data_IF_580317616510
#
_entry.id   IF_580317616510
#
_cell.length_a   1.000
_cell.length_b   1.000
_cell.length_c   1.000
_cell.angle_alpha   90.00
_cell.angle_beta   90.00
_cell.angle_gamma   90.00
#
_symmetry.space_group_name_H-M   'P 1'
#
loop_
_entity.id
_entity.type
_entity.pdbx_description
1 polymer ?
#
# COMPACT_ATOMS: atom_id res chain seq x y z
N UNK A 1 -61.55 -24.95 -25.02
CA UNK A 1 -59.70 -24.90 -24.51
C UNK A 1 -59.14 -23.93 -24.78
N UNK A 2 -59.13 -23.67 -23.44
CA UNK A 2 -57.99 -22.37 -23.30
C UNK A 2 -56.22 -23.05 -23.15
N UNK A 3 -55.42 -22.58 -23.88
CA UNK A 3 -54.23 -23.38 -23.89
C UNK A 3 -53.19 -21.91 -22.79
N UNK A 4 -53.16 -22.43 -21.45
CA UNK A 4 -51.90 -21.12 -20.81
C UNK A 4 -50.57 -21.35 -21.10
N UNK A 5 -49.90 -20.64 -21.70
CA UNK A 5 -48.47 -20.66 -22.07
C UNK A 5 -47.95 -19.96 -20.53
N UNK A 6 -47.59 -21.08 -20.06
CA UNK A 6 -46.35 -20.38 -18.29
C UNK A 6 -45.20 -19.91 -19.17
N UNK A 7 -44.87 -18.60 -19.00
CA UNK A 7 -43.46 -18.19 -19.33
C UNK A 7 -42.92 -18.33 -17.92
N UNK A 8 -41.77 -19.17 -17.81
CA UNK A 8 -40.91 -19.73 -16.84
C UNK A 8 -39.85 -18.41 -16.98
N UNK A 9 -39.68 -17.69 -15.90
CA UNK A 9 -38.78 -15.98 -16.11
C UNK A 9 -37.25 -17.22 -15.34
N UNK A 10 -36.42 -17.22 -15.85
CA UNK A 10 -35.31 -17.48 -15.29
C UNK A 10 -34.49 -16.68 -14.62
N UNK A 11 -34.85 -15.85 -13.42
CA UNK A 11 -33.79 -14.82 -13.08
C UNK A 11 -32.14 -15.83 -12.83
N UNK A 12 -31.48 -15.15 -13.76
CA UNK A 12 -29.91 -15.63 -13.41
C UNK A 12 -29.66 -14.88 -12.28
N UNK A 13 -29.66 -15.24 -11.40
CA UNK A 13 -28.61 -14.04 -10.24
C UNK A 13 -27.16 -14.26 -10.72
N UNK A 14 -26.61 -13.54 -11.79
CA UNK A 14 -25.23 -13.20 -11.68
C UNK A 14 -24.45 -12.85 -9.95
N UNK A 15 -24.58 -13.89 -9.50
CA UNK A 15 -23.08 -13.56 -8.30
C UNK A 15 -22.18 -12.78 -9.31
N UNK A 16 -21.84 -11.60 -9.00
CA UNK A 16 -20.99 -10.77 -9.36
C UNK A 16 -20.17 -10.85 -8.09
N UNK A 17 -19.47 -11.92 -7.83
CA UNK A 17 -17.56 -11.61 -7.25
C UNK A 17 -17.19 -10.34 -7.48
N UNK A 18 -18.15 -9.39 -6.78
CA UNK A 18 -16.86 -8.10 -6.42
C UNK A 18 -15.42 -8.31 -6.00
N UNK A 19 -13.68 -8.51 -6.94
CA UNK A 19 -13.14 -8.94 -6.10
C UNK A 19 -12.76 -7.52 -5.29
N UNK A 20 -12.99 -7.49 -4.41
CA UNK A 20 -12.56 -6.22 -3.43
C UNK A 20 -11.13 -6.51 -3.45
N UNK A 21 -10.89 -5.06 -4.42
CA UNK A 21 -9.27 -4.40 -4.51
C UNK A 21 -8.94 -3.93 -3.17
N UNK A 22 -8.62 -5.03 -1.81
CA UNK A 22 -7.78 -4.19 -0.77
C UNK A 22 -6.90 -3.45 -1.02
N UNK A 23 -7.50 -2.18 0.04
CA UNK A 23 -6.25 -1.13 -0.26
C UNK A 23 -4.92 -2.20 0.12
N UNK A 24 -3.60 -2.10 -0.67
CA UNK A 24 -2.92 -3.40 -0.45
C UNK A 24 -1.95 -2.75 0.02
N UNK A 25 -1.42 -2.98 1.49
CA UNK A 25 -0.04 -2.27 1.82
C UNK A 25 0.97 -3.22 1.25
N UNK A 26 2.15 -2.57 0.91
CA UNK A 26 3.25 -3.16 0.32
C UNK A 26 4.16 -3.69 1.56
N UNK A 27 4.87 -4.46 1.43
CA UNK A 27 5.80 -4.91 2.68
C UNK A 27 6.44 -5.60 1.48
N UNK A 28 7.46 -5.44 1.51
CA UNK A 28 9.25 -5.77 0.69
C UNK A 28 9.10 -6.70 2.21
N UNK A 29 10.24 -8.06 1.83
CA UNK A 29 10.93 -8.71 2.48
C UNK A 29 12.32 -8.66 2.33
N UNK A 30 13.35 -7.92 3.66
CA UNK A 30 14.47 -7.80 2.97
C UNK A 30 15.02 -8.36 4.71
N UNK A 31 16.46 -9.17 3.80
CA UNK A 31 17.21 -10.34 4.92
C UNK A 31 17.97 -9.19 5.44
N UNK A 32 18.63 -9.36 6.90
CA UNK A 32 19.31 -9.06 7.30
C UNK A 32 20.72 -9.11 6.84
N UNK A 33 21.88 -7.85 6.58
CA UNK A 33 23.15 -7.81 6.08
C UNK A 33 24.37 -8.99 7.25
N UNK A 34 24.02 -8.29 8.42
CA UNK A 34 24.18 -9.70 9.62
C UNK A 34 23.40 -10.04 10.14
N UNK A 35 23.57 -11.43 9.90
CA UNK A 35 22.93 -12.52 10.52
C UNK A 35 23.35 -13.67 11.42
N UNK A 36 23.14 -14.23 12.38
CA UNK A 36 23.90 -15.27 12.88
C UNK A 36 23.59 -16.47 12.56
N UNK A 37 22.68 -16.72 11.06
CA UNK A 37 22.43 -18.17 11.00
C UNK A 37 23.32 -17.94 9.37
N UNK A 38 23.17 -19.17 8.97
CA UNK A 38 23.40 -19.86 7.60
C UNK A 38 22.70 -19.27 6.62
N UNK A 39 23.39 -18.63 5.34
CA UNK A 39 22.81 -18.13 4.43
C UNK A 39 21.86 -19.33 3.84
N UNK A 40 21.47 -20.62 4.12
CA UNK A 40 20.31 -21.88 4.02
C UNK A 40 19.07 -21.04 4.60
N UNK A 41 19.36 -21.01 6.50
CA UNK A 41 18.72 -20.78 6.95
C UNK A 41 18.12 -19.62 7.07
N UNK A 42 18.78 -18.52 6.59
CA UNK A 42 18.41 -17.02 5.72
C UNK A 42 17.03 -17.46 4.76
N UNK A 43 17.23 -17.82 3.71
CA UNK A 43 16.35 -18.26 2.38
C UNK A 43 15.37 -18.83 2.97
N UNK A 44 15.47 -19.66 4.03
CA UNK A 44 14.13 -20.57 4.51
C UNK A 44 13.46 -19.09 5.74
N UNK A 45 14.38 -18.35 6.44
CA UNK A 45 13.48 -16.92 6.79
C UNK A 45 12.61 -16.68 5.91
N UNK A 46 13.48 -15.92 5.04
CA UNK A 46 12.70 -14.94 4.04
C UNK A 46 11.69 -15.81 3.12
N UNK A 47 11.54 -17.14 3.00
CA UNK A 47 10.20 -17.61 2.20
C UNK A 47 9.13 -17.80 3.67
N UNK A 48 9.28 -18.01 4.50
CA UNK A 48 8.48 -17.85 5.89
C UNK A 48 8.01 -16.58 6.42
N UNK A 49 8.75 -15.25 6.36
CA UNK A 49 8.43 -13.60 5.98
C UNK A 49 7.23 -13.45 4.93
N UNK A 50 7.56 -13.83 3.69
CA UNK A 50 6.82 -14.02 2.41
C UNK A 50 5.43 -14.55 2.77
N UNK A 51 5.23 -16.09 2.95
CA UNK A 51 4.43 -16.41 3.41
C UNK A 51 3.85 -15.69 4.22
N UNK A 52 4.08 -15.20 5.40
CA UNK A 52 3.64 -14.56 6.53
C UNK A 52 2.84 -13.22 5.69
N UNK A 53 3.09 -12.77 5.02
CA UNK A 53 2.71 -11.11 4.33
C UNK A 53 1.53 -12.31 3.84
N UNK A 54 1.85 -13.04 2.52
CA UNK A 54 0.80 -13.39 1.83
C UNK A 54 -0.53 -13.93 2.74
N UNK A 55 -0.65 -14.63 3.73
CA UNK A 55 -1.26 -15.17 4.27
C UNK A 55 -2.43 -14.19 5.23
N UNK A 56 -1.61 -12.94 5.31
CA UNK A 56 -2.36 -11.55 5.59
C UNK A 56 -2.76 -10.65 5.00
N UNK A 57 -2.94 -10.85 3.57
CA UNK A 57 -3.02 -10.28 2.52
C UNK A 57 -2.27 -8.92 2.38
N UNK A 58 -0.89 -9.32 2.57
CA UNK A 58 -0.26 -8.05 2.16
C UNK A 58 0.82 -8.53 0.70
N UNK A 59 0.56 -7.64 -0.08
CA UNK A 59 1.85 -7.95 -1.34
C UNK A 59 3.14 -7.59 -0.48
N UNK A 60 3.73 -8.73 -1.38
CA UNK A 60 5.36 -8.83 -0.84
C UNK A 60 5.98 -8.01 -2.30
N UNK A 61 4.96 -7.53 -3.31
CA UNK A 61 6.11 -6.93 -4.66
C UNK A 61 5.65 -5.40 -4.78
N UNK A 62 6.61 -4.80 -4.27
CA UNK A 62 6.59 -3.26 -4.13
C UNK A 62 7.56 -2.73 -5.27
N UNK A 63 7.89 -2.02 -6.34
CA UNK A 63 8.14 -1.75 -6.77
C UNK A 63 9.37 -0.59 -5.94
N UNK A 64 9.14 -0.12 -4.88
CA UNK A 64 9.67 1.38 -4.37
C UNK A 64 10.20 0.52 -3.10
N UNK A 65 9.90 -0.79 -2.66
CA UNK A 65 10.63 -1.50 -1.18
C UNK A 65 10.48 -0.29 -0.08
N UNK A 66 9.63 0.67 -0.10
CA UNK A 66 9.74 1.57 1.06
C UNK A 66 9.30 0.83 2.36
N UNK A 67 7.64 0.38 2.50
CA UNK A 67 8.00 -0.65 3.72
C UNK A 67 8.56 -2.12 3.69
N UNK A 68 9.57 -2.28 4.59
CA UNK A 68 9.84 -3.60 4.95
C UNK A 68 9.71 -4.39 5.64
N UNK A 69 9.77 -5.81 5.97
CA UNK A 69 10.01 -6.55 6.71
C UNK A 69 11.18 -7.44 6.97
N UNK A 70 12.09 -7.13 7.81
CA UNK A 70 13.21 -7.74 8.25
C UNK A 70 13.24 -8.41 9.74
N UNK A 71 14.24 -9.10 9.80
CA UNK A 71 14.50 -10.41 11.12
C UNK A 71 15.67 -9.87 11.42
N UNK A 72 15.42 -9.77 12.70
CA UNK A 72 16.97 -10.43 13.90
C UNK A 72 16.76 -11.69 14.40
N UNK A 73 17.93 -12.25 14.21
CA UNK A 73 18.15 -13.81 15.21
C UNK A 73 19.54 -13.51 15.84
N UNK A 74 18.97 -13.64 17.40
CA UNK A 74 19.98 -14.31 18.51
C UNK A 74 20.44 -15.40 18.86
N UNK A 75 21.34 -15.72 18.71
CA UNK A 75 21.65 -17.24 19.37
C UNK A 75 21.49 -17.14 20.95
N UNK A 76 20.46 -17.73 21.77
CA UNK A 76 20.54 -17.23 23.12
C UNK A 76 21.33 -18.58 23.81
N UNK A 77 21.43 -20.05 23.08
CA UNK A 77 22.05 -21.10 23.93
C UNK A 77 22.70 -22.04 22.25
N UNK A 78 23.57 -22.96 22.26
CA UNK A 78 23.85 -24.12 21.75
C UNK A 78 24.45 -24.97 22.66
N UNK A 79 23.64 -25.54 22.91
CA UNK A 79 23.99 -27.16 23.48
C UNK A 79 23.87 -28.27 22.40
N UNK A 80 25.17 -29.20 23.35
CA UNK A 80 24.57 -31.04 22.54
C UNK A 80 24.67 -31.58 23.05
N UNK A 81 23.29 -32.36 22.29
CA UNK A 81 22.16 -33.38 23.01
C UNK A 81 22.80 -34.57 22.97
N UNK A 82 23.29 -35.13 23.80
CA UNK A 82 23.49 -36.72 24.16
C UNK A 82 22.83 -37.79 23.17
N UNK A 83 22.87 -38.26 22.11
CA UNK A 83 21.85 -38.90 21.19
C UNK A 83 22.55 -39.84 20.19
N UNK A 84 22.24 -40.63 19.62
CA UNK A 84 23.11 -41.24 18.55
C UNK A 84 21.93 -41.19 17.36
N UNK A 85 23.21 -40.55 16.48
CA UNK A 85 23.79 -39.60 16.24
C UNK A 85 23.63 -38.64 17.32
N UNK A 86 24.96 -37.87 17.54
CA UNK A 86 24.82 -36.35 18.65
C UNK A 86 24.03 -35.40 17.10
N UNK A 87 23.69 -34.53 18.36
CA UNK A 87 22.79 -33.44 17.46
C UNK A 87 23.03 -32.10 18.62
N UNK A 88 22.43 -31.21 17.74
CA UNK A 88 23.43 -29.75 18.27
C UNK A 88 21.46 -29.01 18.07
N UNK A 89 21.28 -28.97 19.78
CA UNK A 89 20.33 -28.12 20.27
C UNK A 89 20.29 -26.76 20.25
N UNK A 90 19.81 -25.43 19.53
CA UNK A 90 20.29 -24.16 19.20
C UNK A 90 18.69 -23.55 19.46
N UNK A 91 18.78 -22.73 21.24
CA UNK A 91 17.83 -21.73 21.69
C UNK A 91 18.04 -20.25 20.39
N UNK A 92 17.06 -19.94 19.92
CA UNK A 92 16.96 -18.75 19.04
C UNK A 92 15.79 -17.55 19.44
N UNK A 93 16.31 -16.44 19.30
CA UNK A 93 15.31 -15.24 19.74
C UNK A 93 15.03 -15.02 18.38
N UNK A 94 14.26 -14.85 17.29
CA UNK A 94 13.71 -14.41 16.18
C UNK A 94 13.03 -13.27 16.48
N UNK A 95 13.16 -12.08 16.38
CA UNK A 95 12.88 -10.46 16.23
C UNK A 95 12.29 -10.25 15.08
N UNK A 96 10.98 -9.91 14.52
CA UNK A 96 10.42 -9.51 13.15
C UNK A 96 10.52 -7.99 13.75
N UNK A 97 10.74 -7.23 12.31
CA UNK A 97 10.28 -5.97 12.37
C UNK A 97 10.02 -5.37 11.28
N UNK A 98 8.47 -4.48 11.18
CA UNK A 98 7.88 -4.13 10.21
C UNK A 98 8.67 -2.62 10.05
N UNK A 99 9.34 -1.81 9.28
CA UNK A 99 9.62 -0.87 9.09
C UNK A 99 9.30 0.39 7.74
N UNK A 100 9.58 1.47 7.53
CA UNK A 100 9.60 2.56 6.86
C UNK A 100 11.48 3.29 6.32
N UNK A 101 11.94 2.24 5.49
CA UNK A 101 13.47 2.51 5.06
C UNK A 101 13.82 4.29 4.56
N UNK A 102 12.48 4.75 4.15
CA UNK A 102 12.53 6.13 3.89
C UNK A 102 13.10 7.31 4.97
N UNK A 103 11.70 7.33 5.89
CA UNK A 103 11.46 7.95 7.09
C UNK A 103 12.63 7.13 7.94
N UNK A 104 13.30 6.18 8.14
CA UNK A 104 14.30 5.10 9.17
C UNK A 104 13.19 4.95 10.37
N UNK A 105 12.43 4.50 10.32
CA UNK A 105 11.07 4.44 11.68
C UNK A 105 10.76 3.11 11.35
N UNK A 106 10.83 2.68 12.37
CA UNK A 106 10.26 1.22 12.76
C UNK A 106 8.70 1.40 13.33
N UNK A 107 7.63 0.45 12.81
CA UNK A 107 6.06 0.57 13.21
C UNK A 107 6.33 -0.51 14.26
N UNK A 108 6.69 -1.85 14.33
CA UNK A 108 6.24 -2.76 15.27
C UNK A 108 7.58 -3.48 15.10
N UNK A 109 7.29 -4.78 16.32
CA UNK A 109 8.59 -5.37 16.36
C UNK A 109 7.76 -6.85 17.45
N UNK A 110 8.17 -7.86 16.97
CA UNK A 110 7.38 -8.86 17.43
C UNK A 110 8.61 -10.15 17.93
N UNK A 111 9.36 -10.48 18.89
CA UNK A 111 10.18 -11.16 19.28
C UNK A 111 9.86 -12.69 19.74
N UNK A 112 9.72 -13.80 18.94
CA UNK A 112 9.54 -15.09 19.20
C UNK A 112 10.94 -16.56 19.46
N UNK A 113 10.90 -17.02 20.34
CA UNK A 113 11.90 -17.67 20.97
C UNK A 113 11.08 -19.13 20.83
N UNK A 114 12.51 -19.25 19.67
CA UNK A 114 12.06 -20.72 19.23
C UNK A 114 13.33 -21.78 19.41
N UNK A 115 13.51 -23.41 19.22
CA UNK A 115 14.66 -24.11 19.49
C UNK A 115 14.55 -25.21 18.46
N UNK A 116 15.52 -25.31 18.15
CA UNK A 116 15.77 -26.27 16.89
C UNK A 116 16.39 -27.08 17.25
N UNK A 117 16.67 -28.54 16.84
CA UNK A 117 17.43 -29.60 17.12
C UNK A 117 18.14 -29.98 15.45
N UNK A 118 19.20 -30.44 14.88
CA UNK A 118 19.49 -30.71 14.12
C UNK A 118 20.75 -31.29 13.85
N UNK A 119 21.05 -32.47 13.46
CA UNK A 119 22.46 -33.37 13.37
C UNK A 119 23.95 -32.16 12.71
N UNK A 120 23.44 -30.83 12.79
CA UNK A 120 24.20 -29.83 12.60
C UNK A 120 23.67 -28.61 12.76
N UNK A 121 24.29 -27.04 13.18
CA UNK A 121 24.20 -26.33 13.02
C UNK A 121 23.41 -25.44 11.82
N UNK A 122 23.28 -25.55 11.02
CA UNK A 122 22.57 -25.35 10.07
C UNK A 122 21.26 -26.07 10.13
N UNK A 123 21.32 -27.27 9.93
CA UNK A 123 19.96 -28.24 10.29
C UNK A 123 18.73 -27.96 11.55
N UNK A 124 19.68 -27.35 12.51
CA UNK A 124 19.10 -27.23 13.74
C UNK A 124 18.58 -25.50 13.65
N UNK A 125 18.80 -24.44 12.62
CA UNK A 125 18.52 -23.22 12.46
C UNK A 125 17.24 -23.19 11.28
N UNK A 126 17.67 -24.41 10.60
CA UNK A 126 15.94 -24.38 9.70
C UNK A 126 14.92 -24.91 10.64
N UNK A 127 15.55 -26.29 11.35
CA UNK A 127 14.50 -26.88 12.46
C UNK A 127 13.56 -25.29 13.05
N UNK A 128 14.41 -24.79 13.57
CA UNK A 128 13.97 -23.62 14.74
C UNK A 128 12.81 -22.59 13.53
N UNK A 129 13.68 -22.04 12.28
CA UNK A 129 13.06 -21.29 11.44
C UNK A 129 11.42 -21.84 11.11
N UNK A 130 11.73 -22.99 10.76
CA UNK A 130 10.28 -24.02 10.63
C UNK A 130 8.97 -23.99 11.46
N UNK A 131 9.31 -23.72 12.63
CA UNK A 131 8.59 -23.54 13.76
C UNK A 131 7.49 -22.38 13.59
N UNK A 132 8.22 -21.09 12.83
CA UNK A 132 7.18 -20.08 12.54
C UNK A 132 6.42 -20.25 11.09
N UNK A 133 4.92 -20.08 11.98
CA UNK A 133 3.58 -20.48 11.54
C UNK A 133 3.12 -19.41 10.43
N UNK A 134 3.19 -19.07 9.43
CA UNK A 134 2.27 -17.96 8.80
C UNK A 134 1.08 -17.18 9.22
N UNK A 135 -0.02 -18.28 9.84
CA UNK A 135 -1.07 -18.21 10.10
C UNK A 135 -1.17 -18.33 11.84
N UNK A 136 -0.35 -18.08 12.44
CA UNK A 136 -0.21 -18.02 13.79
C UNK A 136 -1.09 -16.65 14.39
N UNK A 137 -1.57 -16.23 15.21
CA UNK A 137 -2.50 -15.36 15.12
C UNK A 137 -1.77 -14.28 15.77
N UNK A 138 -0.68 -14.89 16.79
CA UNK A 138 0.18 -13.23 17.64
C UNK A 138 1.05 -12.60 16.31
N UNK A 139 1.21 -13.68 14.86
CA UNK A 139 1.47 -12.78 13.93
C UNK A 139 1.19 -11.66 13.07
N UNK A 140 -0.01 -12.51 12.79
CA UNK A 140 -1.58 -11.81 12.05
C UNK A 140 -1.61 -10.54 12.51
N UNK A 141 -1.74 -10.50 14.34
CA UNK A 141 -1.61 -9.43 15.34
C UNK A 141 -0.87 -8.50 15.30
N UNK A 142 0.45 -9.12 15.16
CA UNK A 142 1.65 -7.77 14.71
C UNK A 142 1.52 -7.20 13.59
N UNK A 143 1.42 -8.24 12.27
CA UNK A 143 1.06 -7.43 11.17
C UNK A 143 0.10 -6.58 11.30
N UNK A 144 -1.24 -6.55 11.65
CA UNK A 144 -2.31 -6.23 11.66
C UNK A 144 -2.18 -4.53 12.63
N UNK A 145 -1.06 -4.39 13.77
CA UNK A 145 -0.52 -3.46 14.76
C UNK A 145 0.34 -2.26 13.63
N UNK A 146 1.22 -3.06 13.30
CA UNK A 146 2.53 -2.14 11.46
C UNK A 146 1.55 -1.64 10.62
N UNK A 147 0.09 -2.22 10.16
CA UNK A 147 -0.91 -1.90 9.15
C UNK A 147 -1.23 -0.80 9.99
N UNK A 148 -1.96 -0.60 11.15
CA UNK A 148 -2.64 0.39 11.86
C UNK A 148 -1.67 1.67 11.91
N UNK A 149 -0.27 1.30 12.77
CA UNK A 149 0.78 2.22 12.72
C UNK A 149 1.48 2.87 11.67
N UNK A 150 1.33 2.36 10.63
CA UNK A 150 1.47 3.16 8.85
C UNK A 150 0.19 3.79 8.87
N UNK A 151 -0.68 3.53 8.61
CA UNK A 151 -2.08 4.22 8.22
C UNK A 151 -2.43 5.90 9.34
N UNK A 152 -1.99 5.23 10.82
CA UNK A 152 -2.06 6.54 11.58
C UNK A 152 -0.84 7.58 11.27
N UNK A 153 0.39 6.92 11.37
CA UNK A 153 1.50 8.09 11.10
C UNK A 153 1.39 8.71 9.99
N UNK A 154 0.96 8.16 9.14
CA UNK A 154 0.94 8.86 7.38
C UNK A 154 -0.51 10.13 7.43
N UNK A 155 -1.40 9.28 8.20
CA UNK A 155 -2.72 10.13 8.08
C UNK A 155 -2.53 11.47 8.83
N UNK A 156 -1.69 11.26 9.75
CA UNK A 156 -1.62 12.55 10.68
C UNK A 156 -0.54 13.49 9.71
N UNK A 157 0.24 13.30 8.71
CA UNK A 157 1.18 14.04 7.89
C UNK A 157 0.64 14.29 6.57
N UNK A 158 -0.28 14.09 6.27
CA UNK A 158 -1.01 13.68 5.32
C UNK A 158 -1.18 15.24 4.86
N UNK A 159 -1.71 16.49 5.76
CA UNK A 159 -1.90 17.67 5.26
C UNK A 159 -1.06 18.30 5.61
N UNK A 160 0.22 18.19 6.05
CA UNK A 160 1.50 18.77 6.01
C UNK A 160 2.73 18.25 4.59
N UNK A 161 2.43 17.10 4.21
CA UNK A 161 2.96 16.50 3.26
C UNK A 161 2.46 17.39 1.87
N UNK A 162 0.79 17.31 1.71
CA UNK A 162 0.44 18.03 0.69
C UNK A 162 0.19 19.40 0.29
N UNK A 163 0.72 19.99 1.57
CA UNK A 163 0.91 21.43 1.67
C UNK A 163 2.35 21.85 1.06
N UNK A 164 3.44 20.79 1.69
CA UNK A 164 5.01 21.01 1.03
C UNK A 164 4.61 20.49 -0.21
N UNK A 165 4.19 20.14 -0.65
CA UNK A 165 4.16 19.49 -2.02
C UNK A 165 3.55 20.33 -3.27
N UNK A 166 2.52 21.31 -2.37
CA UNK A 166 1.78 22.68 -2.92
C UNK A 166 2.97 24.04 -2.94
N UNK A 167 3.20 23.73 -1.95
CA UNK A 167 4.15 24.62 -1.97
C UNK A 167 5.27 24.59 -2.92
N UNK A 168 5.94 23.33 -3.25
CA UNK A 168 7.28 23.20 -4.11
C UNK A 168 6.49 23.79 -5.74
N UNK A 169 5.06 23.07 -5.78
CA UNK A 169 4.55 23.31 -7.04
C UNK A 169 4.19 24.53 -7.56
N UNK A 170 4.10 25.54 -6.49
CA UNK A 170 3.99 26.58 -6.63
C UNK A 170 5.23 27.64 -7.19
N UNK A 171 6.55 27.04 -6.87
CA UNK A 171 7.73 27.30 -7.34
C UNK A 171 7.91 26.52 -8.44
N UNK A 172 7.17 26.14 -9.28
CA UNK A 172 7.20 25.28 -10.59
C UNK A 172 8.59 23.93 -10.19
N UNK A 173 8.53 23.53 -9.20
CA UNK A 173 9.18 22.33 -8.70
C UNK A 173 8.39 21.56 -8.70
N UNK A 174 7.82 21.25 -9.82
CA UNK A 174 7.09 20.01 -10.25
C UNK A 174 7.11 18.38 -9.78
N UNK A 175 8.58 18.43 -10.35
CA UNK A 175 9.50 16.67 -10.18
C UNK A 175 9.35 16.73 -8.61
N UNK A 176 9.84 17.93 -7.60
CA UNK A 176 10.07 17.39 -6.27
C UNK A 176 8.48 17.41 -5.45
N UNK A 177 7.70 18.25 -5.63
CA UNK A 177 6.15 18.26 -5.24
C UNK A 177 5.68 16.86 -5.72
N UNK A 178 5.56 16.66 -6.79
CA UNK A 178 5.26 14.79 -7.13
C UNK A 178 6.04 13.71 -6.22
N UNK A 179 7.45 13.83 -6.19
CA UNK A 179 7.79 13.04 -5.10
C UNK A 179 7.64 12.96 -3.78
N UNK A 180 7.43 13.89 -3.48
CA UNK A 180 6.53 14.17 -2.09
C UNK A 180 5.22 13.86 -1.87
N UNK A 181 4.42 13.76 -2.98
CA UNK A 181 3.13 13.22 -3.00
C UNK A 181 3.19 12.13 -3.23
N UNK A 182 4.36 10.93 -3.58
CA UNK A 182 4.21 10.02 -3.83
C UNK A 182 4.77 9.25 -2.34
N UNK A 183 4.94 10.31 -1.85
CA UNK A 183 5.18 9.37 -0.05
C UNK A 183 4.06 9.39 0.99
N UNK A 184 3.17 9.52 0.44
CA UNK A 184 1.96 9.16 1.33
C UNK A 184 1.13 7.63 0.58
N UNK A 185 1.10 6.64 1.54
CA UNK A 185 0.87 5.21 1.06
C UNK A 185 -0.64 5.56 0.30
N UNK A 186 -0.78 3.90 -0.30
CA UNK A 186 -2.13 4.20 -1.04
C UNK A 186 -3.19 3.56 0.02
N UNK A 187 -2.95 3.49 0.93
CA UNK A 187 -3.86 2.60 2.23
C UNK A 187 -4.42 3.91 2.91
N UNK A 188 -4.10 5.06 3.06
CA UNK A 188 -4.30 6.52 3.82
C UNK A 188 -5.06 7.58 2.69
N UNK A 189 -6.19 7.61 3.47
CA UNK A 189 -7.21 8.46 3.44
C UNK A 189 -6.79 9.24 2.37
N UNK A 190 -5.97 10.27 2.66
CA UNK A 190 -4.95 11.32 1.39
C UNK A 190 -4.80 10.83 0.31
N UNK A 191 -4.88 9.63 0.31
CA UNK A 191 -3.91 9.16 -1.20
C UNK A 191 -4.61 9.21 -1.85
N UNK A 192 -6.24 9.55 -2.07
CA UNK A 192 -6.89 9.87 -3.31
C UNK A 192 -5.95 11.60 -4.08
N UNK A 193 -6.41 12.37 -2.72
CA UNK A 193 -5.82 13.81 -3.12
C UNK A 193 -4.37 14.17 -3.48
N UNK A 194 -3.42 13.10 -3.01
CA UNK A 194 -2.04 12.93 -3.55
C UNK A 194 -2.30 12.81 -4.66
N UNK A 195 -2.99 11.60 -5.72
CA UNK A 195 -3.29 11.24 -6.79
C UNK A 195 -3.69 12.22 -7.77
N UNK A 196 -4.14 13.18 -7.47
CA UNK A 196 -4.99 14.19 -8.06
C UNK A 196 -4.00 15.28 -8.20
N UNK A 197 -3.76 15.62 -7.06
CA UNK A 197 -2.81 16.59 -7.32
C UNK A 197 -1.07 16.46 -8.13
N UNK A 198 -0.47 14.53 -7.94
CA UNK A 198 0.25 13.74 -9.00
C UNK A 198 -0.31 14.52 -10.45
N UNK A 199 -1.68 13.83 -10.59
CA UNK A 199 -1.75 14.00 -12.22
C UNK A 199 -1.47 15.65 -12.52
N UNK A 200 -2.25 16.82 -11.75
CA UNK A 200 -2.15 17.80 -11.89
C UNK A 200 -1.06 18.32 -12.29
N UNK A 201 0.14 18.21 -11.61
CA UNK A 201 1.92 18.75 -11.31
C UNK A 201 2.12 18.00 -12.72
N UNK A 202 1.72 16.60 -12.86
CA UNK A 202 2.26 16.18 -14.36
C UNK A 202 2.03 16.95 -15.72
N UNK A 203 0.68 17.38 -15.60
CA UNK A 203 -0.16 18.09 -16.60
C UNK A 203 1.01 19.07 -16.06
N UNK A 204 0.97 20.27 -15.15
CA UNK A 204 1.80 21.51 -15.11
C UNK A 204 3.45 21.12 -15.84
N UNK A 205 4.11 21.11 -15.50
CA UNK A 205 5.78 20.14 -15.36
C UNK A 205 5.46 19.56 -17.05
N UNK A 206 4.48 19.07 -17.57
CA UNK A 206 4.53 19.05 -19.49
C UNK A 206 4.49 20.07 -20.08
N UNK A 207 3.74 21.33 -19.62
CA UNK A 207 3.31 21.85 -20.34
C UNK A 207 4.23 23.08 -20.44
N UNK A 208 4.89 23.27 -18.71
CA UNK A 208 6.42 23.90 -18.84
C UNK A 208 7.20 23.79 -19.36
N UNK A 209 7.95 21.97 -19.91
CA UNK A 209 8.46 21.44 -20.54
C UNK A 209 8.10 21.72 -21.67
N UNK A 210 7.46 21.43 -22.18
CA UNK A 210 6.59 21.78 -24.06
C UNK A 210 6.67 23.59 -23.68
N UNK A 211 6.53 24.42 -23.44
CA UNK A 211 6.67 25.88 -23.66
C UNK A 211 8.07 26.08 -23.66
N UNK A 212 8.87 25.57 -22.73
CA UNK A 212 10.55 25.69 -23.23
C UNK A 212 10.89 25.17 -24.81
N UNK A 213 10.31 24.16 -25.30
CA UNK A 213 11.27 23.13 -25.95
C UNK A 213 10.56 24.01 -27.17
N UNK A 214 9.22 24.24 -26.77
CA UNK A 214 8.56 25.05 -28.35
C UNK A 214 9.53 26.23 -28.90
N UNK A 215 10.03 27.05 -27.54
CA UNK A 215 10.67 28.11 -27.68
C UNK A 215 12.26 28.20 -28.54
N UNK A 216 12.65 27.13 -28.02
CA UNK A 216 13.94 26.51 -28.33
C UNK A 216 13.60 26.14 -30.07
N UNK A 217 12.61 25.30 -30.42
CA UNK A 217 12.41 24.71 -31.57
C UNK A 217 11.92 26.52 -32.45
N UNK A 218 11.46 27.50 -32.30
CA UNK A 218 11.67 28.69 -33.32
C UNK A 218 12.54 28.76 -33.09
N UNK A 219 13.70 29.41 -31.93
CA UNK A 219 14.51 30.06 -32.07
C UNK A 219 15.35 28.99 -33.18
N UNK A 220 15.67 27.90 -32.87
CA UNK A 220 16.17 27.16 -33.83
C UNK A 220 16.25 27.47 -35.56
N UNK A 221 14.88 27.33 -35.58
CA UNK A 221 14.11 27.97 -37.47
C UNK A 221 14.64 29.53 -37.36
N UNK A 222 14.41 30.33 -36.21
CA UNK A 222 14.69 31.07 -36.84
C UNK A 222 16.25 31.68 -37.01
N UNK A 223 17.28 31.04 -36.51
CA UNK A 223 18.29 31.54 -36.62
C UNK A 223 18.93 31.01 -38.16
N UNK A 224 18.50 29.90 -38.80
CA UNK A 224 18.62 29.81 -39.84
C UNK A 224 17.25 28.99 -40.48
N UNK A 225 16.48 29.66 -41.52
CA UNK A 225 15.27 29.50 -42.15
C UNK A 225 16.08 28.34 -43.21
N UNK A 226 16.52 27.31 -43.42
CA UNK A 226 17.01 26.51 -44.60
C UNK A 226 16.64 24.73 -44.00
N UNK A 227 17.30 23.95 -44.53
CA UNK A 227 16.79 23.19 -44.50
C UNK A 227 17.50 21.97 -43.36
N UNK A 228 18.77 23.05 -42.42
CA UNK A 228 19.40 22.75 -41.79
C UNK A 228 18.87 23.07 -40.24
N UNK A 229 18.04 24.36 -40.58
CA UNK A 229 17.29 24.76 -39.03
C UNK A 229 16.02 24.64 -39.11
N UNK A 230 15.71 23.70 -40.37
CA UNK A 230 14.73 22.99 -40.33
C UNK A 230 14.03 21.65 -39.30
N UNK A 231 15.34 21.04 -39.70
CA UNK A 231 16.08 20.00 -38.98
C UNK A 231 16.12 19.60 -37.87
N UNK A 232 16.91 21.23 -37.65
CA UNK A 232 17.46 21.54 -36.16
C UNK A 232 16.02 21.80 -35.14
N UNK A 233 14.70 21.97 -35.75
CA UNK A 233 13.61 22.50 -35.29
C UNK A 233 12.88 21.43 -34.97
N UNK A 234 13.43 20.35 -36.29
CA UNK A 234 12.35 19.12 -35.80
C UNK A 234 12.84 18.19 -34.81
N UNK A 235 13.92 18.00 -34.50
CA UNK A 235 14.63 16.88 -33.46
C UNK A 235 14.28 17.86 -31.76
N UNK A 236 13.66 19.25 -31.77
CA UNK A 236 13.59 19.70 -30.23
C UNK A 236 11.91 19.50 -30.65
N UNK A 237 11.43 19.61 -32.08
CA UNK A 237 9.82 19.53 -31.93
C UNK A 237 9.18 18.05 -31.15
N UNK A 238 10.21 17.03 -31.62
CA UNK A 238 10.24 15.57 -31.36
C UNK A 238 10.13 14.85 -30.14
N UNK A 239 10.62 16.41 -29.13
CA UNK A 239 10.88 16.26 -27.40
C UNK A 239 9.80 16.53 -26.86
N UNK A 240 8.82 17.75 -27.70
CA UNK A 240 7.75 18.13 -26.72
C UNK A 240 6.83 17.23 -26.47
N UNK A 241 5.96 17.06 -25.50
CA UNK A 241 5.53 16.43 -24.60
C UNK A 241 3.95 16.13 -25.45
N UNK A 242 3.16 14.88 -25.92
CA UNK A 242 1.95 14.79 -26.26
C UNK A 242 0.92 15.60 -25.25
N UNK A 243 0.12 16.14 -25.56
CA UNK A 243 -1.24 16.48 -24.26
C UNK A 243 -0.51 17.92 -23.65
N UNK A 244 0.55 18.45 -24.61
CA UNK A 244 0.90 19.84 -23.86
C UNK A 244 -0.54 21.23 -24.25
N UNK A 245 -0.24 22.10 -23.47
CA UNK A 245 -1.11 23.26 -23.92
C UNK A 245 -0.54 23.99 -25.51
N UNK A 246 1.26 23.27 -25.53
CA UNK A 246 1.64 24.19 -26.58
C UNK A 246 1.08 23.47 -28.01
N UNK A 247 0.57 22.44 -28.16
CA UNK A 247 -0.02 22.10 -29.27
C UNK A 247 -0.47 22.68 -30.75
N UNK A 248 -0.92 23.36 -30.23
CA UNK A 248 -1.61 24.46 -31.48
C UNK A 248 -0.38 24.82 -31.92
N UNK A 249 0.16 25.64 -30.86
CA UNK A 249 1.58 26.76 -31.53
C UNK A 249 2.62 25.64 -32.10
N UNK A 250 2.94 24.52 -31.82
CA UNK A 250 3.47 23.92 -32.16
C UNK A 250 2.93 22.88 -33.84
N UNK A 251 2.22 22.92 -33.97
CA UNK A 251 1.62 22.89 -35.20
C UNK A 251 1.20 24.23 -36.24
N UNK A 252 1.25 24.96 -35.59
CA UNK A 252 1.45 26.58 -36.42
C UNK A 252 2.87 26.81 -37.32
N UNK A 253 3.81 26.29 -36.10
CA UNK A 253 5.44 26.48 -36.49
C UNK A 253 5.76 25.71 -37.35
N UNK A 254 5.43 24.57 -36.82
CA UNK A 254 5.46 23.11 -38.41
C UNK A 254 4.89 23.56 -39.82
N UNK A 255 3.62 24.05 -39.71
CA UNK A 255 3.19 24.96 -41.27
C UNK A 255 3.72 25.68 -41.66
N UNK A 256 4.43 26.49 -40.79
CA UNK A 256 5.25 27.87 -40.82
C UNK A 256 6.42 27.45 -41.63
N UNK A 257 6.98 26.59 -41.24
CA UNK A 257 8.66 25.85 -41.89
C UNK A 257 8.20 25.51 -43.12
N UNK A 258 6.78 24.70 -43.15
CA UNK A 258 6.90 23.62 -44.21
C UNK A 258 6.57 24.37 -45.20
N UNK A 259 5.93 26.18 -45.37
CA UNK A 259 5.36 26.87 -46.61
C UNK A 259 7.01 27.85 -46.92
N UNK A 260 7.68 27.32 -46.11
CA UNK A 260 9.37 28.49 -46.09
C UNK A 260 10.18 27.28 -47.16
N UNK A 261 10.20 26.06 -46.62
CA UNK A 261 11.02 25.33 -47.58
C UNK A 261 10.53 25.19 -49.17
N UNK A 262 11.68 24.86 -50.16
CA UNK A 262 11.44 24.38 -51.29
C UNK A 262 10.98 23.18 -51.42
N UNK A 263 10.04 22.77 -52.31
CA UNK A 263 9.04 21.19 -52.55
C UNK A 263 9.78 20.00 -52.71
N UNK A 264 11.74 19.91 -52.58
CA UNK A 264 12.13 18.62 -52.83
C UNK A 264 12.68 18.77 -50.93
N UNK A 265 13.12 19.70 -50.60
CA UNK A 265 13.10 20.23 -48.88
C UNK A 265 11.87 19.77 -48.09
N UNK A 266 10.51 19.93 -48.48
CA UNK A 266 9.44 20.13 -48.53
C UNK A 266 9.02 18.64 -48.06
N UNK A 267 9.37 17.70 -48.84
CA UNK A 267 8.87 16.24 -48.87
C UNK A 267 9.34 15.44 -47.75
N UNK A 268 10.94 15.66 -47.34
CA UNK A 268 11.56 15.21 -46.02
C UNK A 268 10.89 15.87 -45.03
N UNK A 269 10.56 17.36 -45.02
CA UNK A 269 9.88 17.63 -43.57
C UNK A 269 8.52 17.41 -43.15
N UNK A 270 8.13 17.06 -44.61
CA UNK A 270 6.57 16.37 -44.39
C UNK A 270 6.35 14.95 -43.86
N UNK A 271 7.55 14.18 -44.30
CA UNK A 271 7.93 12.29 -43.60
C UNK A 271 7.88 13.02 -42.22
N UNK A 272 9.32 13.71 -42.11
CA UNK A 272 9.54 13.96 -40.52
C UNK A 272 8.48 14.04 -39.56
N UNK A 273 7.80 14.84 -40.07
CA UNK A 273 6.69 15.52 -39.06
C UNK A 273 5.46 14.68 -39.19
N UNK A 274 5.20 13.59 -40.28
CA UNK A 274 4.55 12.44 -40.17
C UNK A 274 4.59 11.53 -39.14
N UNK A 275 6.05 11.03 -38.98
CA UNK A 275 6.42 10.37 -37.96
C UNK A 275 6.21 10.96 -36.66
N UNK A 276 6.48 11.80 -36.33
CA UNK A 276 6.01 12.94 -35.09
C UNK A 276 4.72 12.86 -34.81
N UNK A 277 3.42 13.08 -35.36
CA UNK A 277 2.34 12.88 -35.66
C UNK A 277 2.02 12.04 -34.83
N UNK A 278 2.44 10.55 -35.89
CA UNK A 278 2.07 9.23 -35.55
C UNK A 278 2.39 8.58 -34.02
N UNK A 279 3.24 9.55 -33.70
CA UNK A 279 4.34 8.64 -32.28
C UNK A 279 3.15 9.74 -31.56
N UNK A 280 2.83 10.97 -31.94
CA UNK A 280 2.22 11.73 -30.66
C UNK A 280 0.75 11.24 -30.34
N UNK A 281 0.16 10.71 -31.53
CA UNK A 281 -1.18 9.62 -31.23
C UNK A 281 -1.23 8.82 -30.85
N UNK A 282 0.16 8.08 -30.93
CA UNK A 282 -0.06 6.68 -30.18
C UNK A 282 0.24 7.16 -28.44
N UNK A 283 1.13 7.93 -27.92
CA UNK A 283 1.66 8.53 -26.41
C UNK A 283 -0.21 9.06 -26.16
N UNK A 284 -0.78 10.05 -26.97
CA UNK A 284 -2.02 10.47 -26.51
C UNK A 284 -3.06 9.05 -26.17
N UNK A 285 -2.93 8.45 -26.88
CA UNK A 285 -4.07 7.11 -26.80
C UNK A 285 -3.51 6.18 -25.48
N UNK A 286 -2.45 6.01 -25.27
CA UNK A 286 -1.61 5.15 -24.13
C UNK A 286 -2.21 6.12 -22.73
N UNK A 287 -1.73 7.39 -22.77
CA UNK A 287 -1.96 8.26 -21.86
C UNK A 287 -3.15 8.14 -21.42
N UNK A 288 -4.52 8.18 -22.45
CA UNK A 288 -6.32 8.05 -21.71
C UNK A 288 -6.29 6.57 -21.10
N UNK A 289 -5.49 5.73 -22.07
CA UNK A 289 -5.84 4.64 -21.10
C UNK A 289 -5.42 4.24 -19.58
N UNK A 290 -4.25 4.82 -19.73
CA UNK A 290 -3.23 4.86 -18.14
C UNK A 290 -4.58 5.92 -17.39
N UNK A 291 -5.05 7.02 -17.60
CA UNK A 291 -6.07 8.15 -16.50
C UNK A 291 -7.07 7.03 -17.11
N UNK A 292 -7.57 6.52 -18.07
CA UNK A 292 -9.24 5.95 -17.44
C UNK A 292 -8.77 4.76 -16.52
N UNK A 293 -8.30 4.52 -16.83
CA UNK A 293 -7.39 2.67 -16.14
C UNK A 293 -7.65 3.79 -14.20
N UNK A 294 -6.68 4.63 -14.16
CA UNK A 294 -6.61 5.36 -12.87
C UNK A 294 -7.95 5.48 -12.31
N UNK A 295 -8.93 6.61 -13.52
CA UNK A 295 -10.13 6.62 -12.89
C UNK A 295 -11.01 5.39 -12.42
N UNK A 296 -10.77 4.43 -13.14
CA UNK A 296 -12.06 3.51 -12.56
C UNK A 296 -11.02 2.75 -11.22
N UNK A 297 -10.12 2.64 -11.15
CA UNK A 297 -9.50 2.16 -9.87
C UNK A 297 -9.77 3.19 -8.46
N UNK A 298 -9.94 4.33 -9.17
CA UNK A 298 -9.78 5.42 -8.21
C UNK A 298 -11.65 5.44 -7.62
N UNK A 299 -12.44 4.77 -8.61
CA UNK A 299 -14.28 4.68 -8.54
C UNK A 299 -14.52 3.12 -7.66
N UNK A 300 -13.26 2.45 -7.82
CA UNK A 300 -13.48 1.10 -7.02
C UNK A 300 -12.99 1.64 -6.04
N UNK A 301 -12.19 2.01 -5.65
CA UNK A 301 -11.07 2.60 -4.17
C UNK A 301 -12.37 3.37 -3.50
N UNK A 302 -13.23 4.19 -4.21
CA UNK A 302 -14.03 4.99 -2.99
C UNK A 302 -15.07 4.17 -2.76
N UNK A 303 -15.93 3.17 -3.53
CA UNK A 303 -17.13 2.30 -3.49
C UNK A 303 -16.21 1.52 -1.93
N UNK A 304 -15.35 1.09 -2.04
CA UNK A 304 -14.72 0.12 -1.13
C UNK A 304 -14.40 1.00 0.05
N UNK A 305 -13.83 2.21 0.28
CA UNK A 305 -13.89 3.31 1.46
C UNK A 305 -15.15 3.04 2.17
N UNK A 306 -16.08 3.43 1.21
CA UNK A 306 -18.18 3.92 1.65
C UNK A 306 -18.55 2.21 2.25
N UNK A 307 -18.28 1.29 2.04
CA UNK A 307 -18.46 -0.39 2.16
C UNK A 307 -17.46 -0.41 3.27
N UNK A 308 -16.08 -0.13 3.67
CA UNK A 308 -15.90 -0.89 4.82
C UNK A 308 -15.93 0.72 5.87
N UNK A 309 -16.47 1.54 5.88
CA UNK A 309 -16.62 2.74 6.70
C UNK A 309 -18.05 2.17 7.17
N UNK A 310 -18.68 1.59 6.35
CA UNK A 310 -20.46 1.12 6.79
C UNK A 310 -20.07 -0.04 7.39
N UNK A 311 -19.41 -0.90 7.19
CA UNK A 311 -18.83 -2.12 7.93
C UNK A 311 -18.38 -2.00 9.41
N UNK A 312 -17.38 -1.32 9.40
CA UNK A 312 -16.65 -0.50 10.64
C UNK A 312 -17.91 -0.01 11.91
N UNK A 313 -18.70 0.82 11.17
CA UNK A 313 -19.99 1.18 11.69
C UNK A 313 -20.83 0.38 12.13
N UNK A 314 -21.49 -0.95 11.60
CA UNK A 314 -22.08 -2.36 11.90
C UNK A 314 -21.11 -3.22 13.15
N UNK A 315 -19.57 -3.13 12.76
CA UNK A 315 -19.04 -4.00 13.33
C UNK A 315 -18.91 -3.10 15.26
N UNK A 316 -18.69 -1.80 15.19
CA UNK A 316 -18.81 -0.82 16.62
C UNK A 316 -20.18 -1.27 17.65
N UNK A 317 -21.41 -1.27 16.47
CA UNK A 317 -22.37 -1.34 17.00
C UNK A 317 -22.98 -2.49 17.50
N UNK A 318 -22.16 -3.30 16.82
CA UNK A 318 -22.33 -4.80 17.22
C UNK A 318 -21.21 -5.08 18.63
N UNK A 319 -20.18 -4.77 18.45
CA UNK A 319 -19.58 -4.46 19.86
C UNK A 319 -20.40 -3.66 21.47
N UNK A 320 -21.03 -2.33 21.22
CA UNK A 320 -21.49 -1.91 21.71
C UNK A 320 -22.40 -2.62 22.26
N UNK A 321 -23.56 -3.23 21.64
CA UNK A 321 -24.29 -4.20 21.88
C UNK A 321 -23.51 -5.27 22.98
N UNK A 322 -23.00 -5.85 22.32
CA UNK A 322 -22.03 -7.09 22.89
C UNK A 322 -22.10 -6.20 24.52
N UNK A 323 -21.16 -5.50 24.61
CA UNK A 323 -20.48 -4.99 26.06
C UNK A 323 -22.45 -4.34 26.94
N UNK A 324 -22.89 -3.90 26.31
CA UNK A 324 -24.36 -3.68 26.80
C UNK A 324 -24.98 -4.77 27.58
N UNK A 325 -24.90 -5.99 26.56
CA UNK A 325 -25.24 -7.47 27.26
C UNK A 325 -24.86 -7.45 28.53
N UNK A 326 -23.32 -7.97 28.45
CA UNK A 326 -22.31 -8.54 29.02
C UNK A 326 -22.71 -7.55 30.59
N UNK A 327 -22.88 -5.95 30.82
CA UNK A 327 -22.81 -5.51 31.77
C UNK A 327 -24.74 -5.59 32.22
N UNK A 328 -25.57 -5.56 31.28
CA UNK A 328 -26.56 -6.06 32.04
C UNK A 328 -26.55 -6.84 32.82
N UNK A 329 -26.12 -8.31 31.83
CA UNK A 329 -25.66 -9.80 32.59
C UNK A 329 -24.83 -9.92 33.79
N UNK A 330 -24.04 -8.89 34.29
CA UNK A 330 -22.92 -9.04 34.82
C UNK A 330 -24.25 -8.12 36.27
N UNK A 331 -24.89 -6.75 36.12
CA UNK A 331 -25.74 -6.20 37.11
C UNK A 331 -26.48 -7.61 37.21
N UNK A 332 -27.52 -8.35 36.96
CA UNK A 332 -28.51 -9.25 37.38
C UNK A 332 -27.83 -10.32 38.06
N UNK A 333 -26.56 -10.27 37.58
CA UNK A 333 -25.37 -11.61 38.79
C UNK A 333 -25.30 -10.87 39.86
N UNK A 334 -25.01 -9.17 39.87
CA UNK A 334 -24.59 -8.60 41.21
C UNK A 334 -26.00 -8.90 42.10
N UNK A 335 -27.04 -8.37 41.39
CA UNK A 335 -28.50 -7.96 42.11
C UNK A 335 -29.17 -9.62 42.80
N UNK A 336 -28.30 -10.57 41.63
CA UNK A 336 -28.86 -11.88 42.31
C UNK A 336 -28.28 -12.56 43.67
N UNK A 337 -26.86 -11.78 43.41
CA UNK A 337 -26.09 -12.54 44.76
C UNK A 337 -26.15 -11.89 46.02
N UNK A 338 -26.86 -10.26 45.74
CA UNK A 338 -27.13 -9.92 46.75
C UNK A 338 -28.80 -10.38 47.31
N UNK A 339 -29.38 -10.57 46.83
CA UNK A 339 -30.84 -11.07 46.95
C UNK A 339 -30.56 -12.27 48.11
N UNK A 340 -29.35 -13.03 47.50
CA UNK A 340 -29.06 -14.38 48.18
C UNK A 340 -28.50 -14.17 49.59
N UNK A 341 -27.59 -13.23 49.47
CA UNK A 341 -26.86 -12.64 50.94
C UNK A 341 -27.73 -12.40 52.01
N UNK A 342 -28.78 -11.38 51.23
CA UNK A 342 -30.15 -10.74 52.12
C UNK A 342 -30.45 -11.72 52.70
N UNK A 343 -31.12 -13.02 51.70
CA UNK A 343 -32.01 -14.05 52.08
C UNK A 343 -31.37 -14.56 52.87
N UNK A 344 -29.73 -14.89 53.06
CA UNK A 344 -28.88 -15.67 53.96
C UNK A 344 -29.03 -14.68 55.81
N UNK A 345 -28.82 -13.63 55.30
CA UNK A 345 -28.67 -12.43 56.52
C UNK A 345 -29.77 -12.68 57.45
N UNK A 346 -30.88 -12.72 56.72
CA UNK A 346 -32.33 -13.17 57.55
C UNK A 346 -32.92 -14.22 57.90
N UNK A 347 -32.41 -15.29 57.50
CA UNK A 347 -32.44 -16.62 57.91
C UNK A 347 -31.81 -16.88 59.19
N UNK A 348 -30.54 -16.20 59.04
CA UNK A 348 -29.22 -16.57 59.98
C UNK A 348 -30.41 -16.45 61.48
N UNK A 349 -29.98 -17.45 62.54
CA UNK A 349 -30.20 -17.11 64.10
C UNK A 349 -29.43 -15.97 64.57
N UNK A 350 -30.49 -15.68 65.07
CA UNK A 350 -29.43 -14.05 65.88
C UNK A 350 -28.66 -14.35 67.38
N UNK A 351 -28.22 -15.14 67.21
CA UNK A 351 -26.79 -15.53 68.61
C UNK A 351 -25.75 -15.19 67.38
N UNK A 352 -25.12 -14.41 68.09
CA UNK A 352 -23.74 -14.04 67.89
C UNK A 352 -22.96 -12.41 67.03
N UNK A 353 -23.27 -11.34 67.61
CA UNK A 353 -22.78 -10.28 66.99
C UNK A 353 -21.30 -9.78 67.09
N UNK A 354 -20.67 -11.31 66.89
CA UNK A 354 -19.31 -11.34 66.39
C UNK A 354 -18.40 -11.61 64.88
N UNK A 355 -19.09 -12.20 64.15
CA UNK A 355 -18.85 -12.72 63.23
C UNK A 355 -19.02 -12.00 61.97
N UNK A 356 -19.98 -10.76 61.89
CA UNK A 356 -20.22 -9.77 60.57
C UNK A 356 -19.22 -8.71 60.12
N UNK A 357 -18.14 -8.80 60.69
CA UNK A 357 -16.94 -8.01 60.52
C UNK A 357 -15.69 -8.60 59.67
N UNK A 358 -15.85 -9.62 58.74
CA UNK A 358 -14.89 -10.43 58.05
C UNK A 358 -15.43 -10.54 56.58
N UNK A 359 -16.17 -10.38 56.29
CA UNK A 359 -16.91 -10.59 54.62
C UNK A 359 -17.24 -9.26 53.90
N UNK A 360 -16.33 -8.36 53.49
CA UNK A 360 -16.63 -7.24 53.37
C UNK A 360 -15.09 -7.24 52.56
N UNK A 361 -14.48 -7.93 51.40
CA UNK A 361 -13.65 -7.12 50.62
C UNK A 361 -13.98 -7.90 49.25
#
# INVERSE_FOLDING_TARGET
MKRYCICSFFVVLSTFCSFAQEEQLYISVVQPERSEITAEAGKQLERKMTQLLTANGISSQDKNNRFVITAKVDVTSKDIVASTPQRISEKLDLTLLVGDVVENKVFETITIPLIGIGINENKAFIAAINQVKPQNANLSEFLGKAKAKIVDYYSVRCSQIIKQAQKLASGNEYDEAIYQLMQIPDICDCAKESQDLMVEYTIKRNNAIAAQLYNEAKARWAASPTQEGASAAADVIARIPANSSSQSKVNTLINTISKKLRDDEKRQWIFKMKQYNDAQEKEKREYQLRVNKQIADNKIREKHLEANTQLRKIEMEARQRQHAEEQATRRRWIDAAKSVGLAYANNMPKTNERIVKVMVW
#
